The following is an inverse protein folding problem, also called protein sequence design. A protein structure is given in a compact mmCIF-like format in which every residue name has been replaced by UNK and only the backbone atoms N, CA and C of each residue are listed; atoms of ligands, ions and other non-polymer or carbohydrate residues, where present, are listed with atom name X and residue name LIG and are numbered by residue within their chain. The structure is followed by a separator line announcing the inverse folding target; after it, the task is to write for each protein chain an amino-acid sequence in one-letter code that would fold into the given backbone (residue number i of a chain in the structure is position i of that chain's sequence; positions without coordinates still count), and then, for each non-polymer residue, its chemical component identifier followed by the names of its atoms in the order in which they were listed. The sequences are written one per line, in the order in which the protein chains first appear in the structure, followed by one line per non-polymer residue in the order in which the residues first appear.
data_IF_900332944464
#
_entry.id   IF_900332944464
#
_cell.length_a   1.000
_cell.length_b   1.000
_cell.length_c   1.000
_cell.angle_alpha   90.00
_cell.angle_beta   90.00
_cell.angle_gamma   90.00
#
_symmetry.space_group_name_H-M   'P 1'
#
loop_
_entity.id
_entity.type
_entity.pdbx_description
1 polymer ?
#
# COMPACT_ATOMS: atom_id res chain seq x y z
N UNK A 1 -3.84 24.32 3.63
CA UNK A 1 -4.22 22.61 3.95
C UNK A 1 -2.80 22.02 4.01
N UNK A 2 -2.50 21.18 4.90
CA UNK A 2 -1.73 20.46 4.66
C UNK A 2 -1.52 19.29 3.89
N UNK A 3 -0.95 19.08 2.47
CA UNK A 3 -0.90 17.74 1.62
C UNK A 3 0.16 17.25 1.74
N UNK A 4 0.18 15.67 1.50
CA UNK A 4 1.02 14.42 1.22
C UNK A 4 1.20 14.02 0.34
N UNK A 5 2.08 13.86 -0.55
CA UNK A 5 2.02 12.82 -1.59
C UNK A 5 2.97 11.36 -1.10
N UNK A 6 1.69 10.40 -1.73
CA UNK A 6 2.16 9.35 -1.12
C UNK A 6 2.14 8.61 -2.97
N UNK A 7 3.88 7.83 -2.78
CA UNK A 7 4.06 7.27 -4.51
C UNK A 7 4.17 5.88 -3.89
N UNK A 8 3.31 4.69 -4.66
CA UNK A 8 3.09 3.42 -5.05
C UNK A 8 1.50 3.01 -4.07
N UNK A 9 0.67 2.69 -4.60
CA UNK A 9 -0.16 1.99 -4.14
C UNK A 9 0.02 0.45 -3.66
N UNK A 10 1.18 -0.03 -3.31
CA UNK A 10 1.05 -1.39 -2.59
C UNK A 10 0.54 -0.92 -1.48
N UNK A 11 1.11 -2.18 -0.41
CA UNK A 11 0.74 -2.66 0.72
C UNK A 11 0.70 -1.14 1.61
N UNK A 12 2.39 -0.75 1.63
CA UNK A 12 2.75 0.02 2.67
C UNK A 12 2.23 1.62 2.37
N UNK A 13 2.33 1.78 1.14
CA UNK A 13 1.48 3.22 0.13
C UNK A 13 -0.20 3.25 0.35
N UNK A 14 -0.77 2.62 0.45
CA UNK A 14 -2.17 2.35 0.38
C UNK A 14 -2.41 2.49 2.13
N UNK A 15 -1.72 1.65 3.69
CA UNK A 15 -1.69 2.01 4.77
C UNK A 15 -1.64 3.43 5.00
N UNK A 16 -0.44 4.05 4.63
CA UNK A 16 0.13 5.37 4.70
C UNK A 16 -0.84 6.46 4.15
N UNK A 17 -1.60 6.14 2.83
CA UNK A 17 -2.83 7.21 2.20
C UNK A 17 -3.72 7.63 3.18
N UNK A 18 -4.44 6.06 3.93
CA UNK A 18 -5.20 6.33 4.29
C UNK A 18 -5.13 6.20 6.03
N UNK A 19 -3.89 5.98 6.75
CA UNK A 19 -3.67 6.15 8.25
C UNK A 19 -3.30 7.84 8.38
N UNK A 20 -3.02 9.09 6.85
CA UNK A 20 -3.01 9.93 6.73
C UNK A 20 -4.68 10.48 6.72
N UNK A 21 -5.38 10.14 5.84
CA UNK A 21 -6.69 10.75 5.39
C UNK A 21 -7.36 10.49 6.53
N UNK A 22 -7.76 9.85 7.59
CA UNK A 22 -8.02 9.44 8.66
C UNK A 22 -8.19 10.81 9.15
N UNK A 23 -6.81 10.88 9.93
CA UNK A 23 -6.34 11.82 10.29
C UNK A 23 -6.92 13.64 9.60
N UNK A 24 -7.79 13.77 8.35
CA UNK A 24 -8.05 14.81 7.78
C UNK A 24 -7.01 15.42 7.22
N UNK A 25 -6.13 14.81 7.09
CA UNK A 25 -4.73 15.32 6.00
C UNK A 25 -5.17 14.71 4.46
N UNK A 26 -4.60 15.68 3.88
CA UNK A 26 -5.36 15.48 2.05
C UNK A 26 -3.91 15.01 1.55
N UNK A 27 -4.15 13.88 0.63
CA UNK A 27 -3.21 12.76 0.37
C UNK A 27 -3.11 12.43 -0.87
N UNK A 28 -2.53 13.17 -2.19
CA UNK A 28 -2.12 12.38 -3.04
C UNK A 28 -1.12 11.44 -3.52
N UNK A 29 -1.81 10.07 -3.77
CA UNK A 29 -1.61 9.12 -4.11
C UNK A 29 -1.05 8.64 -5.47
N UNK A 30 -0.15 8.70 -6.10
CA UNK A 30 0.50 8.50 -7.44
C UNK A 30 0.54 6.75 -7.45
N UNK A 31 0.10 6.04 -8.42
CA UNK A 31 1.01 4.89 -8.78
C UNK A 31 0.66 4.70 -10.44
N UNK A 32 2.12 4.03 -10.93
CA UNK A 32 2.03 3.50 -12.34
C UNK A 32 1.05 2.87 -12.76
N UNK A 33 0.53 2.05 -12.02
CA UNK A 33 -0.70 1.14 -13.05
C UNK A 33 -1.78 1.77 -13.30
N UNK A 34 -3.07 1.12 -14.02
CA UNK A 34 -2.49 0.04 -14.81
C UNK A 34 -1.57 0.78 -16.11
N UNK A 35 -1.43 1.96 -17.00
CA UNK A 35 -0.06 2.15 -17.57
C UNK A 35 0.94 1.99 -17.59
N UNK A 36 2.07 1.39 -16.26
CA UNK A 36 2.56 0.60 -16.33
C UNK A 36 2.86 -0.51 -15.88
N UNK A 37 2.77 -1.50 -15.99
CA UNK A 37 2.94 -2.55 -15.31
C UNK A 37 4.12 -3.28 -15.00
N UNK A 38 4.63 -4.10 -13.92
CA UNK A 38 5.82 -4.66 -13.41
C UNK A 38 5.76 -6.00 -14.17
N UNK A 39 7.00 -6.73 -13.94
CA UNK A 39 7.01 -8.48 -14.52
C UNK A 39 5.78 -9.42 -13.07
N UNK A 40 5.82 -8.90 -12.24
CA UNK A 40 5.44 -9.18 -11.24
C UNK A 40 3.77 -8.97 -10.49
N UNK A 41 3.39 -8.06 -11.16
CA UNK A 41 1.84 -7.71 -11.36
C UNK A 41 1.02 -8.04 -11.92
N UNK A 42 -0.54 -8.54 -12.32
CA UNK A 42 -0.89 -9.04 -13.13
C UNK A 42 -2.11 -8.47 -13.07
N UNK A 43 -2.68 -7.50 -12.26
CA UNK A 43 -3.92 -6.73 -12.30
C UNK A 43 -3.47 -4.90 -11.62
N UNK A 44 -4.44 -4.46 -12.21
CA UNK A 44 -5.01 -2.71 -12.08
C UNK A 44 -4.90 -2.35 -10.28
N UNK A 45 -5.34 -3.57 -9.41
CA UNK A 45 -5.55 -3.17 -8.24
C UNK A 45 -4.46 -2.54 -7.11
N UNK A 46 -4.70 -2.39 -6.46
CA UNK A 46 -3.91 -1.91 -5.55
C UNK A 46 -3.35 -2.78 -4.66
N UNK A 47 -2.54 -2.74 -3.42
CA UNK A 47 -2.02 -3.55 -2.67
C UNK A 47 -2.20 -5.38 -3.01
N UNK A 48 -1.62 -5.22 -4.69
CA UNK A 48 -1.59 -6.25 -5.15
C UNK A 48 -0.70 -7.71 -4.58
N UNK A 49 -1.04 -8.63 -4.05
CA UNK A 49 -0.15 -9.85 -3.57
C UNK A 49 0.70 -10.55 -4.39
N UNK A 50 1.41 -10.02 -5.14
CA UNK A 50 2.23 -10.85 -6.12
C UNK A 50 2.92 -12.20 -5.50
N UNK A 51 3.44 -12.59 -4.64
CA UNK A 51 4.27 -13.59 -3.89
C UNK A 51 3.22 -14.21 -3.32
N UNK A 52 2.62 -14.14 -2.27
CA UNK A 52 1.98 -15.40 -1.90
C UNK A 52 0.54 -14.77 -1.30
N UNK A 53 -0.73 -15.63 -0.88
CA UNK A 53 -2.01 -15.00 -0.20
C UNK A 53 -1.59 -15.14 1.10
N UNK A 54 -0.78 -14.84 1.27
CA UNK A 54 -0.59 -15.45 3.04
C UNK A 54 -0.01 -13.97 3.69
N UNK A 55 -0.37 -13.45 4.90
CA UNK A 55 0.19 -12.35 5.58
C UNK A 55 0.41 -12.91 7.06
N UNK A 56 1.60 -14.17 6.57
CA UNK A 56 1.83 -15.45 7.69
C UNK A 56 1.20 -15.26 8.93
N UNK A 57 1.87 -15.62 10.03
CA UNK A 57 1.29 -16.23 11.36
C UNK A 57 0.27 -15.17 11.54
N UNK A 58 -0.87 -15.37 12.53
CA UNK A 58 -1.91 -14.14 13.20
C UNK A 58 -1.85 -14.81 14.55
N UNK A 59 -1.12 -15.47 15.20
CA UNK A 59 -1.22 -16.00 16.74
C UNK A 59 -0.37 -14.83 17.48
N UNK A 60 -0.94 -14.48 18.13
CA UNK A 60 -0.25 -13.95 19.55
C UNK A 60 0.94 -13.61 20.08
N UNK A 61 1.28 -14.92 20.06
CA UNK A 61 2.49 -15.57 20.99
C UNK A 61 3.80 -15.48 19.43
N UNK A 62 3.43 -15.19 18.39
CA UNK A 62 4.79 -14.89 17.30
C UNK A 62 4.99 -13.09 16.96
N UNK A 63 5.42 -12.70 17.08
CA UNK A 63 6.03 -11.36 16.80
C UNK A 63 4.97 -10.99 15.55
N UNK A 64 5.14 -11.28 14.21
CA UNK A 64 4.63 -11.03 13.21
C UNK A 64 2.94 -11.40 13.51
N UNK A 65 2.41 -11.72 14.34
CA UNK A 65 1.01 -11.92 15.24
C UNK A 65 1.02 -10.63 15.72
N UNK A 66 1.81 -10.55 16.62
CA UNK A 66 1.56 -9.24 18.16
C UNK A 66 1.69 -7.78 17.05
N UNK A 67 2.31 -7.58 16.16
CA UNK A 67 2.48 -6.84 15.03
C UNK A 67 0.97 -6.85 14.40
N UNK A 68 0.34 -7.62 14.16
CA UNK A 68 -0.87 -7.59 13.43
C UNK A 68 -2.31 -6.87 14.55
N UNK A 69 -1.89 -7.42 15.49
CA UNK A 69 -2.71 -6.76 16.48
C UNK A 69 -2.18 -5.33 16.90
N UNK A 70 -1.16 -4.83 17.08
CA UNK A 70 -0.97 -3.84 17.05
C UNK A 70 -1.88 -2.95 16.06
N UNK A 71 -1.43 -3.07 14.78
CA UNK A 71 -2.25 -2.85 13.77
C UNK A 71 -3.54 -2.72 13.77
N UNK A 72 -4.46 -3.84 14.23
CA UNK A 72 -5.23 -3.56 14.23
C UNK A 72 -5.97 -2.60 15.25
N UNK A 73 -5.25 -2.19 16.27
CA UNK A 73 -5.83 -1.33 17.48
C UNK A 73 -5.19 -0.02 16.86
N UNK A 74 -4.88 0.50 15.70
CA UNK A 74 -4.40 1.22 14.89
C UNK A 74 -5.03 1.67 13.72
N UNK A 75 -6.78 0.81 13.44
CA UNK A 75 -7.37 0.57 12.42
C UNK A 75 -6.97 0.51 11.17
N UNK A 76 -5.93 -0.13 10.79
CA UNK A 76 -5.14 -0.39 9.72
C UNK A 76 -6.49 -0.57 8.48
N UNK A 77 -6.16 -0.63 7.58
CA UNK A 77 -6.82 -0.08 6.42
C UNK A 77 -6.83 -2.23 5.92
N UNK A 78 -5.49 -2.33 5.61
CA UNK A 78 -4.55 -3.68 4.63
C UNK A 78 -5.76 -5.25 5.89
N UNK A 79 -5.20 -4.68 7.41
CA UNK A 79 -5.71 -5.54 7.90
C UNK A 79 -7.50 -5.86 8.11
N UNK A 80 -7.70 -4.41 7.59
CA UNK A 80 -9.85 -4.58 8.09
C UNK A 80 -9.94 -5.51 6.61
N UNK A 81 -9.37 -5.07 5.39
CA UNK A 81 -9.47 -5.52 3.91
C UNK A 81 -9.11 -7.62 4.16
N UNK A 82 -7.88 -7.71 4.96
CA UNK A 82 -7.58 -8.91 5.17
C UNK A 82 -8.52 -9.57 5.62
N UNK A 83 -8.89 -9.52 6.45
CA UNK A 83 -9.77 -10.07 7.53
C UNK A 83 -11.30 -10.28 7.04
N UNK A 84 -11.67 -9.30 6.08
CA UNK A 84 -12.89 -9.69 5.27
C UNK A 84 -12.73 -10.28 4.48
N UNK A 85 -11.57 -11.04 3.95
CA UNK A 85 -11.12 -11.60 2.47
C UNK A 85 -10.59 -12.93 3.44
N UNK A 86 -10.13 -13.25 4.39
CA UNK A 86 -9.96 -14.03 5.20
C UNK A 86 -10.40 -15.42 4.66
N UNK A 87 -9.26 -16.42 4.31
CA UNK A 87 -9.44 -17.82 3.54
C UNK A 87 -8.60 -18.90 4.80
N UNK A 88 -9.53 -20.21 5.20
CA UNK A 88 -8.62 -20.97 6.14
C UNK A 88 -7.45 -21.65 5.88
N UNK A 89 -6.49 -20.99 6.27
CA UNK A 89 -5.00 -21.83 6.28
C UNK A 89 -3.85 -21.79 7.75
N UNK A 90 -5.33 -22.39 8.54
CA UNK A 90 -4.24 -22.68 10.26
C UNK A 90 -4.51 -21.42 10.76
N UNK A 91 -3.12 -21.67 11.05
CA UNK A 91 -2.35 -20.26 12.15
C UNK A 91 -2.10 -18.93 11.08
N UNK A 92 -2.74 -18.93 9.98
CA UNK A 92 -1.48 -17.62 8.86
C UNK A 92 -3.17 -17.29 8.79
N UNK A 93 -2.77 -15.63 8.49
CA UNK A 93 -3.74 -14.83 7.89
C UNK A 93 -3.43 -14.77 6.52
N UNK A 94 -4.69 -16.03 5.51
CA UNK A 94 -4.27 -16.19 4.38
C UNK A 94 -5.91 -14.91 3.85
N UNK A 95 -5.91 -14.82 2.31
CA UNK A 95 -6.73 -13.89 1.90
C UNK A 95 -7.01 -14.72 0.49
N UNK A 96 -8.03 -14.24 -0.08
CA UNK A 96 -8.77 -14.03 -1.64
C UNK A 96 -7.88 -12.84 -2.20
N UNK A 97 -7.01 -12.85 -3.05
CA UNK A 97 -6.29 -12.44 -3.63
C UNK A 97 -7.02 -11.31 -4.35
N UNK A 98 -7.95 -11.57 -4.99
CA UNK A 98 -8.82 -10.33 -5.64
C UNK A 98 -9.24 -10.01 -5.03
N UNK A 99 -10.55 -10.44 -4.36
CA UNK A 99 -11.42 -9.59 -3.04
C UNK A 99 -10.25 -9.15 -2.35
N UNK A 100 -9.50 -9.21 -1.54
CA UNK A 100 -8.28 -8.45 -0.90
C UNK A 100 -8.16 -7.07 -1.79
N UNK A 101 -7.56 -7.14 -2.84
CA UNK A 101 -7.33 -5.53 -3.45
C UNK A 101 -7.52 -5.01 -4.31
N UNK A 102 -9.10 -5.96 -4.40
CA UNK A 102 -10.38 -4.94 -4.71
C UNK A 102 -11.10 -4.20 -4.05
N UNK A 103 -11.09 -4.87 -3.04
CA UNK A 103 -11.59 -4.44 -1.24
C UNK A 103 -10.37 -2.76 -0.75
N UNK A 104 -9.38 -3.08 -1.01
CA UNK A 104 -8.52 -2.01 -0.59
C UNK A 104 -8.79 -0.92 -1.97
N UNK A 105 -8.34 -1.39 -3.07
CA UNK A 105 -8.54 0.04 -3.75
C UNK A 105 -9.76 0.80 -3.94
N UNK A 106 -11.31 0.00 -3.53
CA UNK A 106 -12.84 0.46 -3.30
C UNK A 106 -11.92 1.11 -2.28
N UNK A 107 -11.96 0.97 -1.18
CA UNK A 107 -11.92 2.01 -0.12
C UNK A 107 -10.80 3.13 -0.38
N UNK A 108 -9.69 2.97 -0.98
CA UNK A 108 -8.64 4.09 -1.05
C UNK A 108 -9.34 5.00 -2.14
N UNK A 109 -9.96 4.97 -3.22
CA UNK A 109 -10.39 5.52 -4.00
C UNK A 109 -11.79 6.35 -3.79
N UNK A 110 -12.88 5.64 -2.49
CA UNK A 110 -13.90 6.34 -1.99
C UNK A 110 -13.71 7.37 -1.08
N UNK A 111 -12.34 7.45 -0.17
CA UNK A 111 -12.19 8.22 0.03
C UNK A 111 -11.95 9.51 0.17
N UNK A 112 -12.41 10.27 0.84
CA UNK A 112 -12.75 12.10 0.44
C UNK A 112 -11.39 12.76 0.68
N UNK A 113 -10.67 12.24 1.33
CA UNK A 113 -9.20 12.73 1.64
C UNK A 113 -7.96 12.47 1.04
N UNK A 114 -8.14 11.64 0.06
CA UNK A 114 -7.43 11.06 -1.01
C UNK A 114 -7.88 10.81 -2.19
N UNK A 115 -6.87 11.91 -3.28
CA UNK A 115 -6.88 11.58 -4.73
C UNK A 115 -5.84 11.19 -5.13
N UNK A 116 -6.37 9.74 -6.00
CA UNK A 116 -5.37 8.98 -6.41
C UNK A 116 -5.09 9.75 -8.34
N UNK A 117 -3.50 9.66 -8.50
CA UNK A 117 -3.19 9.54 -9.69
C UNK A 117 -2.72 8.24 -10.56
N UNK A 118 -3.35 8.48 -11.43
CA UNK A 118 -2.60 6.98 -12.16
C UNK A 118 -1.34 7.43 -13.18
N UNK A 119 -0.16 7.43 -12.67
CA UNK A 119 0.76 8.24 -13.75
C UNK A 119 2.42 7.18 -13.01
N UNK A 120 3.24 7.18 -13.75
CA UNK A 120 4.52 7.03 -13.17
C UNK A 120 4.86 8.09 -12.85
N UNK A 121 5.31 8.71 -11.04
CA UNK A 121 6.02 9.43 -10.95
C UNK A 121 8.05 8.98 -11.28
N UNK A 122 8.46 10.04 -11.69
CA UNK A 122 9.74 10.16 -12.26
C UNK A 122 10.69 10.47 -11.67
N UNK A 123 10.25 11.54 -10.49
CA UNK A 123 11.23 12.22 -9.54
C UNK A 123 10.85 12.15 -8.43
N UNK A 124 11.50 12.89 -7.02
CA UNK A 124 10.77 12.77 -5.77
C UNK A 124 10.54 14.56 -5.91
N UNK A 125 8.96 14.33 -5.91
CA UNK A 125 8.46 16.07 -5.31
C UNK A 125 9.26 16.54 -4.11
N UNK A 126 9.00 18.25 -4.51
CA UNK A 126 9.54 18.80 -3.40
C UNK A 126 7.78 18.55 -2.23
N UNK A 127 8.07 18.96 -0.80
CA UNK A 127 7.09 18.82 0.43
C UNK A 127 7.53 17.47 1.00
N UNK A 128 6.15 17.53 1.82
CA UNK A 128 6.05 16.15 2.39
C UNK A 128 5.56 14.98 1.12
N UNK A 129 6.48 13.80 1.36
CA UNK A 129 6.70 13.08 0.25
C UNK A 129 6.73 11.39 1.21
N UNK A 130 5.72 10.34 0.76
CA UNK A 130 6.08 9.11 1.44
C UNK A 130 6.59 8.58 0.08
N UNK A 131 7.80 8.07 0.08
CA UNK A 131 7.67 6.77 -1.29
C UNK A 131 7.55 5.46 -0.33
N UNK A 132 6.85 4.93 -1.21
CA UNK A 132 6.28 3.70 -0.71
C UNK A 132 5.97 2.83 -2.21
N UNK A 133 7.39 2.53 -3.30
CA UNK A 133 7.34 1.94 -4.43
C UNK A 133 7.75 0.47 -4.40
N UNK A 134 8.45 0.15 -2.98
CA UNK A 134 8.86 -1.23 -2.44
C UNK A 134 10.16 -1.19 -3.57
N UNK A 135 9.96 -3.33 -3.68
CA UNK A 135 10.93 -3.38 -4.30
C UNK A 135 11.28 -3.59 -6.21
N UNK A 136 9.85 -3.16 -6.32
CA UNK A 136 9.81 -3.16 -8.11
C UNK A 136 9.93 -1.46 -8.50
N UNK A 137 10.33 -0.80 -7.61
CA UNK A 137 10.56 0.53 -8.01
C UNK A 137 10.94 0.58 -9.57
N UNK A 138 10.35 1.93 -10.26
CA UNK A 138 10.54 1.78 -11.74
C UNK A 138 12.20 2.53 -11.87
N UNK A 139 12.88 2.35 -13.15
CA UNK A 139 14.23 2.62 -12.87
C UNK A 139 14.41 4.31 -12.73
N UNK A 140 13.49 5.42 -13.27
CA UNK A 140 13.34 6.57 -13.18
C UNK A 140 13.43 6.42 -11.74
N UNK A 141 12.39 6.75 -11.08
CA UNK A 141 12.20 6.51 -9.61
C UNK A 141 13.55 6.35 -8.86
N UNK A 142 14.28 4.59 -9.26
CA UNK A 142 15.12 4.80 -8.52
C UNK A 142 16.32 5.44 -8.75
N UNK A 143 16.74 5.61 -9.91
CA UNK A 143 17.64 7.17 -10.61
C UNK A 143 17.48 8.21 -9.42
N UNK A 144 16.04 8.86 -9.20
CA UNK A 144 16.33 10.04 -8.56
C UNK A 144 16.16 9.68 -7.20
N UNK A 145 16.01 8.37 -6.53
CA UNK A 145 15.84 8.54 -5.31
C UNK A 145 17.63 8.40 -5.04
N UNK A 146 18.49 7.46 -5.80
CA UNK A 146 19.93 7.49 -5.47
C UNK A 146 20.45 8.74 -6.04
N UNK A 147 19.79 9.61 -6.36
CA UNK A 147 20.28 11.21 -6.39
C UNK A 147 20.59 12.10 -5.46
N UNK A 148 19.82 11.58 -4.26
CA UNK A 148 19.86 12.54 -3.05
C UNK A 148 20.44 11.76 -2.30
N UNK A 149 21.04 10.26 -2.47
CA UNK A 149 22.02 9.63 -1.28
C UNK A 149 23.55 10.23 -1.81
N UNK A 150 23.65 10.08 -2.76
CA UNK A 150 25.24 11.00 -3.67
C UNK A 150 25.28 12.30 -3.69
N UNK A 151 25.43 12.84 -2.38
CA UNK A 151 26.13 14.38 -2.49
C UNK A 151 27.35 14.68 -2.23
#
# INVERSE_FOLDING_TARGET
MLEVKVIGAGLAGCEAAWQLAERGIHVTLTEMKPHKMTPAHHCADFAELVCSNSLRGDRLENAVGLLKEELRRLHSLILTCAEANRVEAGGALAVDRYGFSGMVTEKIKSHPNITVVEAEETEVPAGPVIIATGPLTSDAMSAAILSLIHI
#
